data_IF_556730924022
#
_entry.id   IF_556730924022
#
_cell.length_a   1.000
_cell.length_b   1.000
_cell.length_c   1.000
_cell.angle_alpha   90.00
_cell.angle_beta   90.00
_cell.angle_gamma   90.00
#
_symmetry.space_group_name_H-M   'P 1'
#
loop_
_entity.id
_entity.type
_entity.pdbx_description
1 polymer ?
#
# COMPACT_ATOMS: atom_id res chain seq x y z
N UNK A 1 -23.06 -18.16 -10.14
CA UNK A 1 -22.09 -18.37 -8.99
C UNK A 1 -21.27 -17.45 -8.63
N UNK A 2 -21.67 -17.12 -6.85
CA UNK A 2 -20.72 -16.06 -6.34
C UNK A 2 -19.12 -17.13 -5.92
N UNK A 3 -18.58 -16.41 -6.54
CA UNK A 3 -16.88 -17.26 -6.12
C UNK A 3 -16.43 -16.63 -5.28
N UNK A 4 -16.41 -17.87 -3.71
CA UNK A 4 -16.17 -17.60 -2.75
C UNK A 4 -14.65 -17.10 -2.56
N UNK A 5 -14.87 -15.41 -2.53
CA UNK A 5 -13.74 -14.26 -2.82
C UNK A 5 -13.37 -14.14 -1.26
N UNK A 6 -12.00 -14.31 -0.79
CA UNK A 6 -11.39 -13.87 0.37
C UNK A 6 -10.70 -12.39 0.78
N UNK A 7 -11.48 -12.07 1.53
CA UNK A 7 -11.00 -10.16 1.39
C UNK A 7 -11.18 -10.54 3.05
N UNK A 8 -9.56 -10.17 3.23
CA UNK A 8 -8.73 -9.60 4.06
C UNK A 8 -7.80 -8.98 4.77
N UNK A 9 -7.23 -8.37 6.01
CA UNK A 9 -6.23 -7.53 6.32
C UNK A 9 -5.15 -8.30 6.94
N UNK A 10 -4.16 -7.96 7.14
CA UNK A 10 -2.95 -8.63 8.00
C UNK A 10 -1.23 -7.65 7.58
N UNK A 11 -0.29 -7.72 8.54
CA UNK A 11 0.76 -7.38 8.43
C UNK A 11 1.74 -7.46 7.14
N UNK A 12 1.44 -6.69 6.71
CA UNK A 12 2.65 -6.92 5.60
C UNK A 12 4.06 -7.04 5.57
N UNK A 13 4.29 -8.14 4.63
CA UNK A 13 5.18 -8.84 4.34
C UNK A 13 6.02 -8.33 3.50
N UNK A 14 7.51 -9.16 3.28
CA UNK A 14 8.87 -8.33 1.65
C UNK A 14 8.14 -8.32 0.80
N UNK A 15 7.21 -9.70 0.31
CA UNK A 15 7.09 -10.14 -0.26
C UNK A 15 5.90 -8.64 -1.99
N UNK A 16 5.25 -8.57 -0.54
CA UNK A 16 4.10 -7.30 -1.22
C UNK A 16 5.29 -5.99 -1.39
N UNK A 17 5.80 -5.40 -0.74
CA UNK A 17 6.53 -4.18 -0.90
C UNK A 17 6.54 -3.51 -2.35
N UNK A 18 6.85 -4.53 -3.59
CA UNK A 18 6.85 -4.55 -4.98
C UNK A 18 5.54 -4.21 -5.35
N UNK A 19 4.29 -4.59 -4.95
CA UNK A 19 3.42 -4.55 -5.17
C UNK A 19 2.15 -2.87 -4.70
N UNK A 20 3.12 -2.86 -3.27
CA UNK A 20 2.65 -1.62 -2.84
C UNK A 20 3.20 -0.41 -3.09
N UNK A 21 4.54 -0.73 -3.58
CA UNK A 21 5.27 0.57 -3.95
C UNK A 21 4.24 0.92 -5.64
N UNK A 22 4.08 -0.32 -6.36
CA UNK A 22 3.26 -0.15 -7.78
C UNK A 22 2.09 0.98 -7.62
N UNK A 23 1.19 0.71 -6.59
CA UNK A 23 0.12 0.93 -6.29
C UNK A 23 0.17 3.08 -6.06
N UNK A 24 1.20 2.93 -4.77
CA UNK A 24 1.02 4.06 -4.28
C UNK A 24 2.43 4.80 -4.77
N UNK A 25 3.60 4.81 -5.05
CA UNK A 25 4.61 5.55 -5.47
C UNK A 25 5.14 5.42 -6.95
N UNK A 26 4.95 4.40 -7.98
CA UNK A 26 5.86 4.09 -8.79
C UNK A 26 5.42 5.52 -10.09
N UNK A 27 4.11 6.08 -9.76
CA UNK A 27 3.32 7.01 -11.41
C UNK A 27 3.62 8.26 -10.48
N UNK A 28 3.43 9.38 -11.08
CA UNK A 28 3.73 10.65 -10.68
C UNK A 28 2.35 11.30 -10.37
N UNK A 29 1.63 10.80 -11.40
CA UNK A 29 -0.26 11.07 -11.03
C UNK A 29 -0.96 9.94 -11.23
N UNK A 30 -0.96 8.93 -9.43
CA UNK A 30 -1.64 7.76 -10.12
C UNK A 30 -3.31 7.88 -9.49
N UNK A 31 -3.79 7.25 -10.22
CA UNK A 31 -5.26 7.74 -10.21
C UNK A 31 -6.09 7.81 -8.64
N UNK A 32 -5.64 7.51 -7.74
CA UNK A 32 -6.00 7.73 -6.31
C UNK A 32 -5.92 8.72 -5.42
N UNK A 33 -4.61 9.48 -6.13
CA UNK A 33 -4.59 11.11 -5.87
C UNK A 33 -5.67 12.09 -6.76
N UNK A 34 -6.56 12.14 -7.54
CA UNK A 34 -7.64 12.56 -7.60
C UNK A 34 -8.70 12.23 -7.25
N UNK A 35 -8.74 11.87 -5.76
CA UNK A 35 -9.46 11.25 -4.43
C UNK A 35 -8.73 11.70 -2.44
N UNK A 36 -7.34 12.02 -3.08
CA UNK A 36 -6.96 12.01 -2.13
C UNK A 36 -7.23 13.67 -1.73
N UNK A 37 -6.62 14.26 -0.77
CA UNK A 37 -6.88 15.76 -0.27
C UNK A 37 -6.15 16.57 -1.16
N UNK A 38 -6.42 17.89 -1.71
CA UNK A 38 -5.62 18.76 -2.37
C UNK A 38 -4.46 19.42 -1.93
N UNK A 39 -4.18 19.21 -1.00
CA UNK A 39 -2.91 19.82 0.34
C UNK A 39 -1.75 18.86 -0.17
N UNK A 40 -1.49 18.06 -0.31
CA UNK A 40 -0.41 17.15 0.06
C UNK A 40 0.10 16.88 -1.64
N UNK A 41 1.37 17.39 -1.68
CA UNK A 41 2.05 17.18 -3.82
C UNK A 41 2.36 15.20 -3.19
N UNK A 42 1.82 14.64 -4.53
CA UNK A 42 2.21 13.50 -4.69
C UNK A 42 3.70 13.03 -5.51
N UNK A 43 4.69 12.48 -5.24
CA UNK A 43 6.15 12.63 -6.16
C UNK A 43 6.43 10.66 -5.85
N UNK A 44 6.59 10.64 -7.03
CA UNK A 44 6.91 9.23 -7.72
C UNK A 44 8.28 8.93 -6.89
N UNK A 45 8.53 7.44 -6.47
CA UNK A 45 9.67 7.35 -6.05
C UNK A 45 10.11 5.86 -6.41
N UNK A 46 11.55 6.05 -6.46
CA UNK A 46 12.28 4.93 -7.07
C UNK A 46 11.86 3.70 -6.21
N UNK A 47 11.94 2.48 -6.88
CA UNK A 47 11.74 1.10 -6.06
C UNK A 47 12.69 0.94 -4.94
N UNK A 48 14.06 1.50 -5.34
CA UNK A 48 14.90 1.41 -4.19
C UNK A 48 15.20 2.47 -3.04
N UNK A 49 14.82 3.61 -3.92
CA UNK A 49 14.23 4.49 -2.55
C UNK A 49 13.33 4.16 -1.49
N UNK A 50 12.27 3.53 -1.99
CA UNK A 50 11.13 2.89 -1.17
C UNK A 50 11.48 1.90 -0.08
N UNK A 51 12.47 0.98 -0.72
CA UNK A 51 13.01 -0.45 0.45
C UNK A 51 13.77 -0.09 1.41
N UNK A 52 14.64 1.59 1.40
CA UNK A 52 15.72 2.23 2.55
C UNK A 52 14.46 2.63 3.90
N UNK A 53 13.09 2.74 3.44
CA UNK A 53 12.09 2.80 4.52
C UNK A 53 11.46 1.30 4.34
N UNK A 54 11.45 0.27 4.23
CA UNK A 54 10.95 -0.95 4.47
C UNK A 54 10.41 -1.68 5.81
N UNK A 55 11.45 -0.93 6.78
CA UNK A 55 11.25 -1.52 8.22
C UNK A 55 9.99 -0.49 9.06
N UNK A 56 9.61 0.72 8.08
CA UNK A 56 8.30 1.06 8.62
C UNK A 56 7.01 1.02 7.50
N UNK A 57 7.33 -0.45 7.11
CA UNK A 57 6.25 -1.24 6.76
C UNK A 57 6.04 -2.79 6.77
N UNK A 58 6.80 -3.13 6.73
CA UNK A 58 6.56 -4.63 7.29
C UNK A 58 7.02 -4.78 8.83
N UNK A 59 5.42 -5.32 9.21
CA UNK A 59 5.38 -5.99 10.34
C UNK A 59 4.78 -4.81 10.98
N UNK A 60 4.28 -4.07 11.22
CA UNK A 60 4.22 -2.51 12.20
C UNK A 60 2.80 -2.58 12.46
N UNK A 61 2.91 -2.48 13.73
CA UNK A 61 1.16 -2.77 14.00
C UNK A 61 0.31 -1.43 13.49
N UNK A 62 0.91 -0.68 12.98
CA UNK A 62 -0.28 0.73 12.64
C UNK A 62 -0.52 0.66 10.81
N UNK A 63 0.08 -0.33 10.23
CA UNK A 63 -0.20 -0.17 8.91
C UNK A 63 -0.19 -2.03 8.21
N UNK A 64 -1.35 -2.18 7.57
CA UNK A 64 -1.68 -3.36 7.51
C UNK A 64 -1.79 -3.39 5.65
N UNK A 65 -1.39 -4.42 5.04
CA UNK A 65 -2.00 -5.02 3.60
C UNK A 65 -3.57 -5.23 3.60
N UNK A 66 -4.35 -5.37 2.42
CA UNK A 66 -5.65 -5.05 2.03
C UNK A 66 -5.49 -6.43 1.06
N UNK A 67 -5.55 -7.76 1.55
CA UNK A 67 -5.57 -8.68 0.23
C UNK A 67 -7.24 -9.17 0.07
N UNK A 68 -7.08 -9.68 -1.22
CA UNK A 68 -8.05 -9.78 -2.05
C UNK A 68 -7.45 -11.16 -3.18
N UNK A 69 -8.33 -12.41 -2.60
CA UNK A 69 -7.63 -13.59 -3.46
C UNK A 69 -6.01 -13.87 -3.91
N UNK A 70 -5.60 -13.47 -2.45
CA UNK A 70 -4.25 -13.83 -2.80
C UNK A 70 -3.53 -12.82 -3.04
N UNK A 71 -4.06 -11.73 -3.51
CA UNK A 71 -3.27 -10.20 -3.83
C UNK A 71 -3.15 -9.29 -3.23
N UNK A 72 -2.76 -8.41 -3.10
CA UNK A 72 -2.61 -7.30 -2.33
C UNK A 72 -3.43 -6.10 -3.23
N UNK A 73 -3.96 -5.71 -2.46
CA UNK A 73 -4.84 -4.33 -3.33
C UNK A 73 -4.65 -2.91 -2.64
N UNK A 74 -3.94 -2.90 -1.71
CA UNK A 74 -3.92 -1.36 -0.86
C UNK A 74 -3.14 -1.85 0.20
N UNK A 75 -3.12 -1.27 0.82
CA UNK A 75 -3.05 -0.31 2.60
C UNK A 75 -4.16 -0.19 3.24
N UNK A 76 -4.39 -0.16 4.84
CA UNK A 76 -4.72 0.23 5.24
C UNK A 76 -3.79 0.67 6.69
N UNK A 77 -3.98 2.04 7.53
CA UNK A 77 -3.16 2.42 8.36
C UNK A 77 -4.16 3.15 9.14
N UNK A 78 -3.70 3.26 10.83
CA UNK A 78 -4.15 4.11 11.67
C UNK A 78 -3.11 5.21 12.31
N UNK A 79 -3.65 6.20 13.01
CA UNK A 79 -2.59 7.14 13.18
C UNK A 79 -3.53 7.44 14.09
N UNK A 80 -3.32 8.18 15.81
CA UNK A 80 -3.73 8.75 16.83
C UNK A 80 -2.78 9.38 17.40
N UNK A 81 -3.25 10.58 17.76
CA UNK A 81 -2.35 11.75 19.06
C UNK A 81 -3.23 12.21 20.20
#
# INVERSE_FOLDING_TARGET
MVENRELYIRPIKLEDLKSIWQMAFKYSNPEWKLWDAPYFPHHAMSYDDFLLQKDDWINVPNRWAVIYNDKVIGTVSYYWE
#
